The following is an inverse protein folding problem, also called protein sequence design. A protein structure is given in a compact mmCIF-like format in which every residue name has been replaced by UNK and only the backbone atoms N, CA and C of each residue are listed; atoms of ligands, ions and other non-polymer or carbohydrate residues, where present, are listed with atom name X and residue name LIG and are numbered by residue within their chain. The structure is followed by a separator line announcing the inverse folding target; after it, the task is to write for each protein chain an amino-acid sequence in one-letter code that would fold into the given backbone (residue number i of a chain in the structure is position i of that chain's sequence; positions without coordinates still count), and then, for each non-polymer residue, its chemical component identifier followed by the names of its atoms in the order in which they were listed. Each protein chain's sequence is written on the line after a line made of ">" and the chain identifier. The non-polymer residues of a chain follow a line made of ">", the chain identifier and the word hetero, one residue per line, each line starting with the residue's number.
data_IF_745446228578
#
_entry.id   IF_745446228578
#
_cell.length_a   1.000
_cell.length_b   1.000
_cell.length_c   1.000
_cell.angle_alpha   90.00
_cell.angle_beta   90.00
_cell.angle_gamma   90.00
#
_symmetry.space_group_name_H-M   'P 1'
#
loop_
_entity.id
_entity.type
_entity.pdbx_description
1 polymer ?
#
# COMPACT_ATOMS: atom_id res chain seq x y z
N UNK A 1 -12.97 -2.97 35.36
CA UNK A 1 -12.51 -4.73 34.61
C UNK A 1 -11.02 -4.73 34.24
N UNK A 2 -10.21 -5.82 34.56
CA UNK A 2 -8.75 -5.74 34.01
C UNK A 2 -8.94 -5.80 32.26
N UNK A 3 -8.12 -5.10 32.27
CA UNK A 3 -7.66 -5.03 30.55
C UNK A 3 -7.18 -6.67 30.37
N UNK A 4 -7.54 -7.51 30.13
CA UNK A 4 -6.67 -8.95 29.30
C UNK A 4 -6.65 -9.00 28.28
N UNK A 5 -5.51 -9.38 28.12
CA UNK A 5 -4.75 -9.20 26.75
C UNK A 5 -5.91 -10.17 25.12
N UNK A 6 -6.31 -9.89 24.15
CA UNK A 6 -7.29 -10.70 23.70
C UNK A 6 -6.07 -11.45 22.72
N UNK A 7 -6.32 -12.70 22.42
CA UNK A 7 -5.45 -13.44 21.26
C UNK A 7 -7.19 -13.10 19.87
N UNK A 8 -5.98 -12.46 18.79
CA UNK A 8 -7.09 -12.67 17.63
C UNK A 8 -6.48 -13.60 16.17
N UNK A 9 -7.32 -14.24 15.50
CA UNK A 9 -6.53 -14.84 14.42
C UNK A 9 -7.24 -14.04 13.27
N UNK A 10 -6.04 -13.67 12.45
CA UNK A 10 -6.66 -13.60 10.85
C UNK A 10 -7.13 -15.02 10.07
N UNK A 11 -8.19 -14.23 9.55
CA UNK A 11 -9.16 -15.80 8.78
C UNK A 11 -8.14 -16.04 7.66
N UNK A 12 -7.81 -14.99 6.95
CA UNK A 12 -6.90 -14.96 5.77
C UNK A 12 -5.78 -16.03 5.63
N UNK A 13 -4.85 -15.28 6.56
CA UNK A 13 -3.35 -15.80 6.90
C UNK A 13 -3.21 -17.02 8.02
N UNK A 14 -4.24 -17.20 9.20
CA UNK A 14 -4.20 -18.02 10.13
C UNK A 14 -3.70 -17.34 11.30
N UNK A 15 -2.37 -16.48 11.20
CA UNK A 15 -1.68 -15.95 11.88
C UNK A 15 -2.54 -15.07 13.14
N UNK A 16 -2.01 -15.52 14.22
CA UNK A 16 -2.77 -15.01 15.77
C UNK A 16 -1.80 -13.23 15.76
N UNK A 17 -3.17 -12.62 16.16
CA UNK A 17 -2.39 -11.39 16.70
C UNK A 17 -2.70 -11.12 18.41
N UNK A 18 -1.90 -10.61 19.01
CA UNK A 18 -2.12 -9.58 20.54
C UNK A 18 -2.66 -8.36 19.71
N UNK A 19 -4.09 -8.18 21.21
CA UNK A 19 -4.59 -7.00 21.13
C UNK A 19 -4.39 -6.42 23.08
N UNK A 20 -2.92 -5.85 22.95
CA UNK A 20 -2.76 -5.76 24.57
C UNK A 20 -3.41 -4.52 24.51
N UNK A 21 -4.13 -4.02 24.91
CA UNK A 21 -4.98 -2.25 25.42
C UNK A 21 -4.29 -1.46 26.22
N UNK A 22 -3.52 -2.46 27.21
CA UNK A 22 -3.03 -1.88 28.63
C UNK A 22 -1.15 -1.59 28.39
N UNK A 23 -1.14 -1.54 27.03
CA UNK A 23 0.38 -1.47 26.50
C UNK A 23 0.11 0.15 26.38
N UNK A 24 -0.76 0.42 25.63
CA UNK A 24 -0.77 1.47 25.14
C UNK A 24 -0.85 2.74 26.34
N UNK A 25 -0.77 2.07 27.48
CA UNK A 25 -0.41 3.41 28.74
C UNK A 25 1.09 3.69 29.06
N UNK A 26 2.10 3.59 28.23
CA UNK A 26 3.60 3.62 28.34
C UNK A 26 3.49 4.91 27.83
N UNK A 27 4.49 5.46 28.66
CA UNK A 27 4.74 7.02 27.98
C UNK A 27 5.43 7.46 26.80
N UNK A 28 6.35 5.97 26.65
CA UNK A 28 6.84 5.82 25.21
C UNK A 28 6.42 5.45 23.83
N UNK A 29 5.19 5.00 24.36
CA UNK A 29 4.54 4.21 23.06
C UNK A 29 3.99 5.09 22.33
N UNK A 30 3.30 6.10 22.77
CA UNK A 30 3.33 7.38 21.58
C UNK A 30 4.20 8.65 22.08
N UNK A 31 5.19 8.44 22.45
CA UNK A 31 5.77 9.52 22.46
C UNK A 31 6.57 10.44 21.02
N UNK A 32 6.09 11.44 20.57
CA UNK A 32 6.55 12.00 19.50
C UNK A 32 8.10 12.12 19.45
N UNK A 33 8.72 11.25 18.34
CA UNK A 33 9.55 12.08 18.06
C UNK A 33 9.80 12.63 17.26
N UNK A 34 10.42 13.77 17.67
CA UNK A 34 10.67 15.45 17.16
C UNK A 34 10.15 15.33 15.35
N UNK A 35 8.77 15.47 15.05
CA UNK A 35 8.18 15.62 13.75
C UNK A 35 8.86 16.64 13.41
N UNK A 36 10.06 17.05 13.29
CA UNK A 36 10.60 17.98 12.85
C UNK A 36 11.31 17.94 11.76
N UNK A 37 10.70 18.40 10.95
CA UNK A 37 11.43 19.13 9.40
C UNK A 37 12.19 18.02 8.65
N UNK A 38 12.16 16.43 8.85
CA UNK A 38 12.92 16.14 7.87
C UNK A 38 12.61 16.38 6.19
N UNK A 39 11.87 16.54 6.19
CA UNK A 39 11.18 17.26 4.73
C UNK A 39 11.85 18.97 4.62
N UNK A 40 12.00 19.16 5.26
CA UNK A 40 12.88 20.95 5.23
C UNK A 40 14.46 20.64 4.80
N UNK A 41 14.82 19.43 5.77
CA UNK A 41 16.03 18.87 5.02
C UNK A 41 16.64 19.10 4.18
N UNK A 42 16.17 18.37 3.63
CA UNK A 42 16.16 17.44 2.06
C UNK A 42 15.55 18.37 0.71
N UNK A 43 14.75 19.37 1.19
CA UNK A 43 14.49 20.61 0.10
C UNK A 43 15.51 21.27 -0.98
N UNK A 44 16.48 21.52 0.03
CA UNK A 44 17.45 21.84 -1.13
C UNK A 44 18.41 20.80 -1.80
N UNK A 45 18.07 20.85 -2.95
CA UNK A 45 18.82 19.63 -4.01
C UNK A 45 18.34 18.83 -3.61
N UNK A 46 17.04 18.27 -3.99
CA UNK A 46 16.05 17.08 -3.67
C UNK A 46 15.88 16.94 -5.38
N UNK A 47 16.31 15.43 -6.13
CA UNK A 47 16.61 14.70 -6.87
C UNK A 47 15.14 14.86 -7.53
N UNK A 48 14.23 14.61 -7.13
CA UNK A 48 13.09 14.70 -7.24
C UNK A 48 11.82 16.33 -7.64
N UNK A 49 12.33 17.36 -7.30
CA UNK A 49 11.65 18.35 -7.57
C UNK A 49 11.55 18.77 -8.99
N UNK A 50 12.29 18.31 -9.68
CA UNK A 50 12.76 18.23 -11.39
C UNK A 50 12.21 17.52 -12.06
N UNK A 51 11.61 17.36 -13.81
CA UNK A 51 11.22 16.89 -14.43
C UNK A 51 12.91 16.23 -14.58
N UNK A 52 12.75 14.87 -14.70
CA UNK A 52 13.93 13.72 -14.92
C UNK A 52 14.01 13.71 -16.26
N UNK A 53 15.43 13.57 -16.75
CA UNK A 53 15.85 13.33 -17.66
C UNK A 53 14.74 11.87 -18.65
N UNK A 54 14.86 10.54 -17.52
CA UNK A 54 15.12 9.46 -17.36
C UNK A 54 13.83 9.03 -17.79
N UNK A 55 12.54 10.01 -17.53
CA UNK A 55 11.04 9.59 -17.28
C UNK A 55 10.61 9.55 -18.62
N UNK A 56 9.59 8.38 -18.09
CA UNK A 56 9.38 8.03 -19.35
C UNK A 56 7.50 7.69 -19.41
N UNK A 57 7.22 8.27 -18.31
CA UNK A 57 5.94 8.48 -18.29
C UNK A 57 5.71 10.06 -17.63
N UNK A 58 4.88 10.76 -17.64
CA UNK A 58 4.64 12.64 -16.80
C UNK A 58 3.22 12.61 -17.34
N UNK A 59 2.63 12.45 -16.33
CA UNK A 59 1.40 12.92 -16.14
C UNK A 59 1.06 14.59 -15.99
N UNK A 60 0.25 15.47 -16.30
CA UNK A 60 -0.16 16.64 -16.41
C UNK A 60 -0.73 16.91 -15.36
N UNK A 61 -1.33 18.16 -14.25
CA UNK A 61 -2.36 18.38 -13.59
C UNK A 61 -3.43 19.01 -14.28
N UNK A 62 -3.74 18.52 -15.64
CA UNK A 62 -4.43 18.54 -16.40
C UNK A 62 -5.17 17.00 -16.52
N UNK A 63 -4.50 16.25 -16.27
CA UNK A 63 -4.34 14.56 -16.02
C UNK A 63 -4.17 13.59 -17.73
N UNK A 64 -4.04 14.58 -18.26
CA UNK A 64 -3.04 14.22 -19.67
C UNK A 64 -1.89 13.33 -19.46
N UNK A 65 -1.39 12.24 -20.53
CA UNK A 65 0.00 11.72 -20.13
C UNK A 65 0.78 11.63 -21.21
N UNK A 66 2.10 11.84 -21.05
CA UNK A 66 3.44 12.21 -22.37
C UNK A 66 4.09 11.15 -22.01
N UNK A 67 4.98 10.75 -22.97
CA UNK A 67 6.16 10.28 -22.92
C UNK A 67 7.26 11.88 -22.94
N UNK A 68 8.04 11.91 -22.36
CA UNK A 68 9.34 12.96 -22.40
C UNK A 68 10.23 12.28 -23.40
N UNK A 69 10.57 13.75 -24.16
CA UNK A 69 11.14 14.22 -25.01
C UNK A 69 11.94 15.56 -25.11
N UNK A 70 13.39 16.01 -25.58
CA UNK A 70 13.41 17.32 -25.84
C UNK A 70 12.85 17.91 -26.31
N UNK A 71 11.94 17.55 -27.62
CA UNK A 71 10.96 18.95 -28.06
C UNK A 71 10.09 19.11 -26.89
N UNK A 72 9.57 18.23 -26.09
CA UNK A 72 8.55 19.16 -25.22
C UNK A 72 8.78 19.05 -23.73
N UNK A 73 10.29 18.97 -23.17
CA UNK A 73 10.43 18.64 -21.83
C UNK A 73 10.15 20.84 -21.55
N UNK A 74 10.21 21.74 -22.19
CA UNK A 74 10.35 22.27 -21.31
C UNK A 74 8.63 23.03 -21.34
N UNK A 75 7.83 22.45 -22.15
CA UNK A 75 6.19 22.30 -21.76
C UNK A 75 5.72 21.66 -20.91
N UNK A 76 6.49 20.74 -20.57
CA UNK A 76 5.97 19.73 -19.09
C UNK A 76 6.57 20.07 -18.32
N UNK A 77 7.62 20.79 -17.92
CA UNK A 77 8.26 21.10 -16.47
C UNK A 77 7.58 21.88 -16.39
N UNK A 78 6.97 23.12 -17.29
CA UNK A 78 5.54 23.74 -16.16
C UNK A 78 4.81 22.96 -15.51
N UNK A 79 3.94 21.85 -16.22
CA UNK A 79 2.92 22.05 -16.12
C UNK A 79 2.81 20.27 -15.80
N UNK A 80 4.08 19.31 -15.18
CA UNK A 80 3.88 17.88 -14.49
C UNK A 80 3.26 18.49 -13.24
N UNK A 81 2.57 16.94 -13.13
CA UNK A 81 2.09 16.81 -11.56
C UNK A 81 2.82 15.47 -11.28
N UNK A 82 2.95 14.18 -11.94
CA UNK A 82 3.48 13.20 -11.61
C UNK A 82 4.30 12.73 -12.72
N UNK A 83 5.72 11.68 -12.65
CA UNK A 83 6.56 11.42 -13.04
C UNK A 83 7.16 9.85 -12.94
N UNK A 84 7.08 8.96 -13.35
CA UNK A 84 7.56 7.67 -13.59
C UNK A 84 9.00 7.63 -14.39
N UNK A 85 9.87 7.21 -13.45
CA UNK A 85 11.46 6.70 -13.74
C UNK A 85 11.92 5.58 -13.54
N UNK A 86 12.70 5.03 -14.03
CA UNK A 86 13.80 3.79 -13.82
C UNK A 86 13.99 4.43 -12.49
N UNK A 87 14.25 3.54 -11.36
CA UNK A 87 14.65 3.53 -9.94
C UNK A 87 16.33 3.71 -10.43
N UNK A 88 17.26 4.53 -10.00
CA UNK A 88 18.62 4.61 -9.90
C UNK A 88 19.59 3.41 -9.59
N UNK A 89 18.94 3.25 -8.17
CA UNK A 89 19.62 1.91 -7.89
C UNK A 89 18.42 0.48 -7.61
N UNK A 90 18.03 0.24 -8.31
CA UNK A 90 17.06 -0.52 -8.78
C UNK A 90 17.33 -2.48 -7.83
N UNK A 91 16.67 -2.61 -7.11
CA UNK A 91 16.71 -3.72 -6.49
C UNK A 91 16.75 -5.31 -7.67
N UNK A 92 16.04 -5.27 -8.39
CA UNK A 92 15.81 -5.90 -9.48
C UNK A 92 15.98 -4.92 -10.81
N UNK A 93 17.09 -6.25 -11.80
CA UNK A 93 17.75 -5.60 -13.03
C UNK A 93 16.87 -5.98 -14.36
N UNK A 94 17.03 -5.26 -15.47
CA UNK A 94 16.25 -5.95 -16.53
C UNK A 94 17.26 -6.89 -17.21
N UNK A 95 16.63 -8.35 -17.71
CA UNK A 95 17.51 -9.62 -18.35
C UNK A 95 16.34 -10.43 -18.94
N UNK A 96 17.14 -11.41 -19.29
CA UNK A 96 16.71 -12.94 -19.69
C UNK A 96 16.16 -13.22 -18.52
N UNK A 97 15.13 -13.95 -18.39
CA UNK A 97 13.63 -14.82 -17.52
C UNK A 97 15.03 -15.45 -16.48
N UNK A 98 15.05 -15.16 -15.26
CA UNK A 98 15.87 -15.97 -14.60
C UNK A 98 15.78 -17.42 -14.23
N UNK A 99 16.62 -18.48 -15.04
CA UNK A 99 16.63 -19.53 -14.80
C UNK A 99 16.87 -20.23 -13.48
N UNK A 100 16.14 -20.98 -12.83
CA UNK A 100 15.94 -21.26 -11.25
C UNK A 100 17.38 -22.37 -11.54
N UNK A 101 18.59 -22.34 -10.50
CA UNK A 101 19.68 -22.65 -10.90
C UNK A 101 19.72 -23.25 -9.25
N UNK A 102 20.43 -24.19 -9.37
CA UNK A 102 20.46 -25.67 -8.16
C UNK A 102 22.43 -25.16 -7.85
N UNK A 103 21.99 -24.81 -6.27
CA UNK A 103 23.62 -25.14 -5.80
C UNK A 103 23.46 -26.03 -4.21
N UNK A 104 23.67 -27.57 -4.26
CA UNK A 104 23.25 -28.32 -3.50
C UNK A 104 21.61 -28.40 -3.19
N UNK A 105 21.29 -28.19 -2.02
CA UNK A 105 19.73 -28.22 -1.52
C UNK A 105 19.40 -27.16 -1.94
N UNK A 106 20.13 -26.00 -2.29
CA UNK A 106 19.51 -24.56 -2.46
C UNK A 106 19.41 -24.54 -3.79
N UNK A 107 17.89 -23.71 -4.13
CA UNK A 107 17.38 -22.81 -5.15
C UNK A 107 18.02 -21.47 -5.18
N UNK A 108 18.23 -20.72 -6.63
CA UNK A 108 18.84 -19.61 -6.43
C UNK A 108 18.42 -18.98 -7.80
N UNK A 109 18.00 -17.58 -8.25
CA UNK A 109 17.97 -17.31 -9.53
C UNK A 109 18.14 -15.58 -9.91
N UNK A 110 18.74 -15.27 -10.65
CA UNK A 110 18.90 -13.62 -11.39
C UNK A 110 18.04 -13.13 -11.12
N UNK A 111 18.34 -11.72 -9.95
CA UNK A 111 16.95 -10.83 -9.69
C UNK A 111 16.74 -9.95 -10.75
N UNK A 112 15.52 -10.87 -11.89
CA UNK A 112 15.17 -9.95 -12.62
C UNK A 112 14.16 -9.06 -13.12
N UNK A 113 13.63 -8.20 -13.30
CA UNK A 113 12.30 -7.52 -13.32
C UNK A 113 12.47 -5.94 -13.20
N UNK A 114 11.81 -5.15 -12.73
CA UNK A 114 11.97 -3.79 -13.10
C UNK A 114 11.66 -3.20 -11.59
N UNK A 115 12.44 -2.10 -11.75
CA UNK A 115 11.96 -1.27 -10.50
C UNK A 115 12.07 0.04 -10.85
N UNK A 116 10.55 1.03 -10.55
CA UNK A 116 10.54 2.13 -11.08
C UNK A 116 10.01 3.22 -9.55
N UNK A 117 9.99 4.83 -10.07
CA UNK A 117 9.63 5.09 -8.85
C UNK A 117 9.11 6.54 -9.72
N UNK A 118 7.33 6.24 -9.13
CA UNK A 118 6.53 7.15 -9.14
C UNK A 118 6.23 8.61 -8.21
N UNK A 119 6.97 9.39 -8.66
CA UNK A 119 7.07 10.98 -8.01
C UNK A 119 6.34 12.12 -8.64
N UNK A 120 5.37 12.31 -7.19
CA UNK A 120 4.68 13.65 -7.48
C UNK A 120 5.11 15.09 -7.16
N UNK A 121 5.51 16.09 -7.96
CA UNK A 121 5.76 17.33 -8.04
C UNK A 121 5.90 17.79 -6.58
N UNK A 122 5.32 18.01 -5.82
CA UNK A 122 4.96 18.78 -4.61
C UNK A 122 5.37 18.50 -3.41
N UNK A 123 6.80 18.37 -3.41
CA UNK A 123 7.21 18.52 -2.34
C UNK A 123 7.11 18.08 -1.04
N UNK A 124 6.24 18.75 -0.51
CA UNK A 124 5.21 19.05 0.93
C UNK A 124 4.15 18.48 1.01
N UNK A 125 3.85 17.93 -0.08
CA UNK A 125 2.17 17.55 -0.60
C UNK A 125 2.22 15.73 -0.17
N UNK A 126 2.23 15.11 0.48
CA UNK A 126 1.76 13.93 0.60
C UNK A 126 0.35 13.09 0.15
N UNK A 127 0.01 12.30 -0.06
CA UNK A 127 -1.11 11.54 -0.76
C UNK A 127 -2.39 12.12 0.65
N UNK A 128 -2.27 12.14 1.61
CA UNK A 128 -3.22 12.57 2.59
C UNK A 128 -3.78 14.38 2.52
N UNK A 129 -3.09 14.80 1.87
CA UNK A 129 -3.37 16.18 1.19
C UNK A 129 -3.82 16.46 -0.36
N UNK A 130 -3.55 15.36 -0.73
CA UNK A 130 -4.02 15.74 -2.28
C UNK A 130 -5.00 16.39 -2.35
N UNK A 131 -5.55 17.04 -3.22
CA UNK A 131 -7.36 16.62 -4.23
C UNK A 131 -7.75 15.95 -4.38
N UNK A 132 -8.75 16.11 -4.94
CA UNK A 132 -9.34 14.70 -5.97
C UNK A 132 -8.64 14.14 -6.84
N UNK A 133 -8.14 15.37 -8.12
CA UNK A 133 -7.75 15.17 -8.99
C UNK A 133 -6.85 15.15 -8.82
N UNK A 134 -5.84 15.11 -8.28
CA UNK A 134 -4.64 14.59 -7.99
C UNK A 134 -4.05 13.20 -7.23
N UNK A 135 -5.21 13.05 -6.53
CA UNK A 135 -5.44 11.52 -6.22
C UNK A 135 -5.71 10.54 -7.19
N UNK A 136 -6.77 11.10 -7.93
CA UNK A 136 -6.83 10.28 -9.32
C UNK A 136 -6.26 10.15 -10.73
N UNK A 137 -5.19 11.19 -10.48
CA UNK A 137 -4.21 11.15 -11.27
C UNK A 137 -3.19 10.24 -10.51
N UNK A 138 -2.46 9.87 -9.64
CA UNK A 138 -2.15 9.25 -9.04
C UNK A 138 -2.48 7.64 -9.30
N UNK A 139 -3.46 7.19 -8.82
CA UNK A 139 -4.20 5.93 -8.81
C UNK A 139 -4.46 5.42 -10.53
N UNK A 140 -4.80 6.22 -11.29
CA UNK A 140 -4.27 5.97 -12.75
C UNK A 140 -2.82 5.83 -13.02
N UNK A 141 -1.80 6.22 -12.74
CA UNK A 141 -0.30 5.94 -12.54
C UNK A 141 -0.26 4.92 -11.96
N UNK A 142 -0.82 4.40 -11.49
CA UNK A 142 -0.52 2.82 -11.01
C UNK A 142 -1.15 1.79 -11.36
N UNK A 143 -1.96 1.94 -11.59
CA UNK A 143 -3.37 1.17 -12.81
C UNK A 143 -2.26 0.97 -14.19
N UNK A 144 -1.91 1.81 -14.98
CA UNK A 144 -1.40 2.27 -16.23
C UNK A 144 -0.06 1.50 -16.23
N UNK A 145 0.73 2.10 -14.60
CA UNK A 145 2.41 1.51 -14.76
C UNK A 145 2.33 -0.45 -14.60
N UNK A 146 1.44 -0.57 -13.93
CA UNK A 146 1.10 -1.98 -13.43
C UNK A 146 0.55 -2.74 -15.31
N UNK A 147 0.05 -1.86 -15.59
CA UNK A 147 -0.27 -2.86 -17.33
C UNK A 147 0.53 -2.78 -18.06
N UNK A 148 1.91 -2.03 -18.24
CA UNK A 148 2.71 -1.82 -18.50
C UNK A 148 3.96 -2.80 -18.08
N UNK A 149 3.63 -3.41 -17.18
CA UNK A 149 4.72 -4.21 -16.21
C UNK A 149 4.11 -5.90 -16.23
N UNK A 150 2.79 -6.30 -16.23
CA UNK A 150 2.53 -7.34 -16.39
C UNK A 150 2.13 -8.55 -16.96
N UNK A 151 2.62 -7.85 -18.00
CA UNK A 151 2.88 -8.57 -19.27
C UNK A 151 4.42 -8.40 -20.10
N UNK A 152 5.32 -8.32 -19.42
CA UNK A 152 6.57 -8.17 -19.50
C UNK A 152 7.16 -9.82 -19.45
N UNK A 153 8.15 -10.19 -20.31
CA UNK A 153 8.49 -11.33 -19.63
C UNK A 153 8.92 -11.92 -18.41
N UNK A 154 9.08 -12.98 -18.09
CA UNK A 154 9.52 -13.15 -16.11
C UNK A 154 8.56 -12.66 -15.56
N UNK A 155 7.97 -11.68 -15.67
CA UNK A 155 7.12 -11.03 -14.34
C UNK A 155 5.94 -11.66 -13.83
N UNK A 156 5.73 -12.47 -12.70
CA UNK A 156 4.93 -12.93 -11.99
C UNK A 156 4.49 -12.11 -11.00
N UNK A 157 4.91 -11.14 -10.82
CA UNK A 157 4.13 -10.15 -9.83
C UNK A 157 4.64 -8.80 -9.72
N UNK A 158 3.56 -8.04 -9.81
CA UNK A 158 4.09 -6.61 -9.65
C UNK A 158 3.65 -5.60 -8.37
N UNK A 159 4.50 -5.53 -7.48
CA UNK A 159 4.09 -4.74 -6.36
C UNK A 159 4.33 -2.90 -6.35
N UNK A 160 3.14 -2.25 -5.79
CA UNK A 160 3.07 -1.22 -5.88
C UNK A 160 2.83 -1.05 -4.27
N UNK A 161 4.09 0.01 -4.03
CA UNK A 161 3.95 0.39 -2.62
C UNK A 161 4.55 1.91 -2.59
N UNK A 162 4.38 2.65 -1.18
CA UNK A 162 4.42 3.52 -0.30
C UNK A 162 5.10 3.79 0.84
N UNK A 163 5.96 4.52 0.90
CA UNK A 163 6.87 5.08 2.38
C UNK A 163 6.98 6.37 2.47
N UNK A 164 6.13 6.61 3.87
CA UNK A 164 6.02 7.78 4.29
C UNK A 164 6.78 7.79 5.45
N UNK A 165 7.62 8.89 5.44
CA UNK A 165 8.18 9.30 6.66
C UNK A 165 9.35 8.11 6.88
N UNK A 166 10.65 8.36 8.08
CA UNK A 166 11.65 7.67 8.32
C UNK A 166 12.02 6.82 8.28
N UNK A 167 10.52 6.50 9.50
CA UNK A 167 10.31 4.94 10.37
C UNK A 167 9.69 3.95 9.44
N UNK A 168 8.98 4.11 8.61
CA UNK A 168 8.62 3.70 7.36
C UNK A 168 9.69 3.27 6.24
N UNK A 169 10.58 3.68 6.09
CA UNK A 169 12.04 3.43 5.28
C UNK A 169 11.93 4.52 4.35
N UNK A 170 11.64 5.73 4.43
CA UNK A 170 11.68 6.94 2.91
C UNK A 170 13.49 7.23 3.19
N UNK A 171 14.01 7.12 2.32
CA UNK A 171 14.82 7.50 2.61
C UNK A 171 15.20 8.97 1.99
N UNK A 172 14.13 9.43 0.64
CA UNK A 172 13.77 10.78 0.24
C UNK A 172 12.59 11.24 0.59
N UNK A 173 12.43 12.56 1.18
CA UNK A 173 10.94 12.90 1.61
C UNK A 173 10.33 13.93 0.66
N UNK A 174 10.77 13.59 -0.03
CA UNK A 174 9.83 13.79 -1.63
C UNK A 174 8.56 13.41 -1.60
N UNK A 175 7.53 13.05 -1.51
CA UNK A 175 6.06 12.06 -2.36
C UNK A 175 6.58 11.18 -3.01
N UNK A 176 6.73 9.99 -3.02
CA UNK A 176 6.71 9.14 -4.02
C UNK A 176 6.59 7.91 -3.45
N UNK A 177 6.11 6.95 -4.73
CA UNK A 177 5.77 5.55 -4.33
C UNK A 177 6.70 4.81 -5.17
N UNK A 178 7.15 3.44 -4.95
CA UNK A 178 7.30 2.36 -5.90
C UNK A 178 6.85 1.44 -6.69
N UNK A 179 7.05 1.06 -7.55
CA UNK A 179 6.51 -0.34 -8.33
C UNK A 179 7.40 -1.39 -8.54
N UNK A 180 7.44 -2.30 -8.34
CA UNK A 180 8.85 -3.29 -8.38
C UNK A 180 8.18 -4.51 -9.37
N UNK A 181 8.11 -5.46 -10.47
CA UNK A 181 8.10 -6.35 -11.26
C UNK A 181 8.95 -7.16 -10.83
N UNK A 182 8.49 -8.49 -10.66
CA UNK A 182 9.58 -9.66 -10.26
C UNK A 182 9.01 -10.99 -10.58
N UNK A 183 9.99 -12.05 -10.92
CA UNK A 183 9.54 -12.92 -10.96
C UNK A 183 9.30 -14.32 -9.81
N UNK A 184 8.86 -13.50 -8.74
CA UNK A 184 8.29 -14.59 -7.92
C UNK A 184 7.23 -14.06 -7.42
N UNK A 185 6.28 -14.65 -7.11
CA UNK A 185 4.78 -14.23 -5.90
C UNK A 185 5.51 -14.04 -4.76
N UNK A 186 5.23 -13.06 -3.64
CA UNK A 186 5.88 -12.37 -2.60
C UNK A 186 5.10 -13.50 -1.56
N UNK A 187 6.13 -14.45 -0.63
CA UNK A 187 5.93 -14.96 0.15
C UNK A 187 4.31 -14.15 0.78
N UNK A 188 4.09 -13.17 1.64
CA UNK A 188 2.87 -12.83 2.15
C UNK A 188 1.76 -12.86 1.31
N UNK A 189 2.24 -12.45 -0.34
CA UNK A 189 0.86 -12.94 -1.35
C UNK A 189 0.71 -14.17 -1.76
N UNK A 190 1.55 -14.86 -1.76
CA UNK A 190 1.39 -16.34 -1.38
C UNK A 190 0.06 -16.75 -0.39
N UNK A 191 0.79 -16.11 0.51
CA UNK A 191 0.15 -17.28 1.99
C UNK A 191 -1.46 -16.61 1.90
N UNK A 192 -1.95 -14.82 1.68
CA UNK A 192 -2.89 -14.40 1.41
C UNK A 192 -3.91 -15.38 0.65
N UNK A 193 -3.47 -15.97 -0.64
CA UNK A 193 -4.17 -16.10 -1.62
C UNK A 193 -4.48 -17.70 -1.43
N UNK A 194 -3.32 -18.81 -0.48
CA UNK A 194 -3.13 -19.99 -0.44
C UNK A 194 -4.67 -20.00 1.03
N UNK A 195 -4.79 -18.69 1.99
CA UNK A 195 -5.89 -19.08 2.92
C UNK A 195 -7.28 -18.53 2.02
N UNK A 196 -6.99 -17.43 1.28
CA UNK A 196 -8.47 -17.65 0.52
C UNK A 196 -8.56 -18.57 -0.60
N UNK A 197 -7.75 -19.39 -1.04
CA UNK A 197 -8.78 -20.71 -1.45
C UNK A 197 -8.90 -21.91 -0.63
N UNK A 198 -8.09 -22.25 0.59
CA UNK A 198 -8.52 -23.01 1.88
C UNK A 198 -10.23 -22.50 1.98
N UNK A 199 -10.37 -20.93 2.71
CA UNK A 199 -11.58 -20.88 2.93
C UNK A 199 -12.56 -20.73 1.79
N UNK A 200 -12.54 -20.37 0.29
CA UNK A 200 -13.24 -20.74 -0.62
C UNK A 200 -13.48 -22.10 -0.81
N UNK A 201 -12.79 -22.98 -0.48
CA UNK A 201 -13.41 -24.67 -1.02
C UNK A 201 -13.79 -24.89 0.43
N UNK A 202 -13.81 -24.35 1.44
CA UNK A 202 -14.84 -25.14 2.59
C UNK A 202 -15.92 -24.19 2.38
N UNK A 203 -16.30 -23.06 2.57
CA UNK A 203 -17.18 -22.31 2.52
C UNK A 203 -17.95 -21.48 1.08
N UNK A 204 -17.11 -21.98 0.28
CA UNK A 204 -17.94 -21.39 -1.42
C UNK A 204 -17.81 -20.00 -1.65
N UNK A 205 -17.37 -19.46 -0.77
CA UNK A 205 -17.41 -17.53 -0.84
C UNK A 205 -16.21 -17.15 -0.63
N UNK A 206 -15.43 -16.10 -1.09
CA UNK A 206 -14.19 -15.33 -1.29
C UNK A 206 -14.61 -14.76 0.55
N UNK A 207 -13.49 -14.95 1.25
CA UNK A 207 -12.98 -14.65 2.74
C UNK A 207 -13.55 -13.28 2.71
N UNK A 208 -13.32 -12.84 1.82
CA UNK A 208 -12.86 -10.84 2.26
C UNK A 208 -14.05 -10.85 1.87
N UNK A 209 -14.97 -10.96 0.77
CA UNK A 209 -16.16 -10.27 0.91
C UNK A 209 -17.03 -10.74 1.81
N UNK A 210 -16.59 -11.98 2.53
CA UNK A 210 -17.41 -12.53 4.18
C UNK A 210 -17.25 -11.20 4.99
N UNK A 211 -15.50 -10.59 5.28
CA UNK A 211 -15.32 -9.92 5.77
C UNK A 211 -16.18 -8.55 5.73
N UNK A 212 -16.22 -8.14 4.83
CA UNK A 212 -16.36 -6.96 4.10
C UNK A 212 -18.10 -6.41 4.35
N UNK A 213 -18.98 -8.15 4.13
CA UNK A 213 -20.56 -7.67 4.67
C UNK A 213 -20.74 -7.97 5.70
N UNK A 214 -20.17 -8.42 6.87
CA UNK A 214 -19.75 -8.38 8.03
C UNK A 214 -19.78 -7.05 8.45
N UNK A 215 -18.34 -6.39 8.26
CA UNK A 215 -18.22 -5.06 8.83
C UNK A 215 -19.20 -4.18 8.15
N UNK A 216 -20.06 -4.10 7.17
CA UNK A 216 -20.74 -3.15 6.82
C UNK A 216 -21.87 -3.43 7.20
N UNK A 217 -22.59 -4.35 7.91
CA UNK A 217 -23.51 -4.68 8.64
C UNK A 217 -23.61 -4.32 10.43
N UNK A 218 -22.07 -4.36 10.94
CA UNK A 218 -22.21 -4.65 12.27
C UNK A 218 -21.65 -2.70 12.42
N UNK A 219 -20.63 -2.48 11.81
CA UNK A 219 -20.34 -0.93 11.40
C UNK A 219 -19.34 -0.45 12.51
N UNK A 220 -19.09 -1.34 13.51
CA UNK A 220 -18.13 -1.03 14.39
C UNK A 220 -16.65 -0.39 13.84
N UNK A 221 -16.66 -1.18 13.35
CA UNK A 221 -14.80 -0.76 12.41
C UNK A 221 -14.65 -0.46 11.24
N UNK A 222 -15.99 0.31 10.62
CA UNK A 222 -16.19 1.12 9.18
C UNK A 222 -15.58 2.12 9.61
N UNK A 223 -14.41 3.22 9.01
CA UNK A 223 -14.13 4.08 8.73
C UNK A 223 -14.66 4.99 8.14
N UNK A 224 -14.32 4.72 7.29
CA UNK A 224 -15.31 5.51 5.96
C UNK A 224 -15.61 4.72 4.66
N UNK A 225 -16.59 4.86 4.25
CA UNK A 225 -17.25 4.09 3.04
C UNK A 225 -17.97 5.19 2.04
N UNK A 226 -17.55 5.12 0.69
CA UNK A 226 -18.04 5.47 -0.41
C UNK A 226 -19.17 4.52 -1.30
N UNK A 227 -19.87 5.28 -2.53
CA UNK A 227 -20.33 4.30 -3.52
C UNK A 227 -19.52 3.22 -3.48
N UNK A 228 -18.44 2.69 -4.10
CA UNK A 228 -17.40 1.67 -4.56
C UNK A 228 -16.73 0.97 -3.31
N UNK A 229 -15.84 1.40 -2.69
CA UNK A 229 -14.83 1.05 -1.96
C UNK A 229 -15.41 1.72 0.44
N UNK A 230 -15.14 0.47 0.47
CA UNK A 230 -14.94 0.46 2.12
C UNK A 230 -13.69 0.55 2.92
N UNK A 231 -13.28 1.64 3.91
CA UNK A 231 -12.34 1.47 4.87
C UNK A 231 -12.69 0.68 6.26
N UNK A 232 -11.95 0.31 6.60
CA UNK A 232 -12.42 -0.70 7.93
C UNK A 232 -11.22 -0.83 8.39
N UNK A 233 -10.90 -0.91 10.10
CA UNK A 233 -9.80 -1.53 10.66
C UNK A 233 -9.89 -2.82 10.82
N UNK A 234 -9.03 -3.73 10.24
CA UNK A 234 -9.12 -5.38 10.49
C UNK A 234 -9.55 -6.06 11.59
N UNK A 235 -10.18 -6.45 12.11
CA UNK A 235 -10.35 -7.50 13.25
C UNK A 235 -9.26 -7.94 14.35
N UNK A 236 -8.50 -8.64 13.05
CA UNK A 236 -7.16 -8.74 14.15
C UNK A 236 -5.65 -7.68 13.27
N UNK A 237 -5.77 -6.58 13.76
CA UNK A 237 -4.81 -5.59 13.40
C UNK A 237 -3.33 -5.94 13.52
N UNK A 238 -2.43 -6.31 13.06
CA UNK A 238 -0.84 -6.13 13.46
C UNK A 238 -0.43 -5.12 13.62
N UNK A 239 -0.86 -3.50 13.35
CA UNK A 239 -0.20 -2.41 14.08
C UNK A 239 -1.55 -1.74 14.57
N UNK A 240 -1.19 -0.64 15.34
CA UNK A 240 -2.47 0.35 15.54
C UNK A 240 -2.69 1.23 15.17
N UNK A 241 -4.06 1.27 14.38
CA UNK A 241 -4.56 1.83 13.81
C UNK A 241 -4.14 1.38 12.02
N UNK A 242 -4.02 0.11 12.59
CA UNK A 242 -3.87 -0.51 10.91
C UNK A 242 -5.42 -0.33 9.97
N UNK A 243 -4.89 -0.07 8.69
CA UNK A 243 -6.58 0.43 7.95
C UNK A 243 -6.10 -0.56 6.50
N UNK A 244 -7.66 -0.81 6.04
CA UNK A 244 -7.83 -1.63 4.65
C UNK A 244 -8.84 -1.11 4.35
N UNK A 245 -8.59 -1.05 2.75
CA UNK A 245 -9.59 -0.12 1.50
C UNK A 245 -9.70 -0.81 0.67
N UNK A 246 -11.32 -1.70 0.75
CA UNK A 246 -11.59 -2.89 -0.19
C UNK A 246 -12.23 -2.01 -1.43
N UNK A 247 -12.49 -2.52 -2.10
CA UNK A 247 -13.78 -2.31 -3.43
C UNK A 247 -15.11 -3.56 -2.47
N UNK A 248 -16.14 -2.97 -2.93
CA UNK A 248 -16.89 -3.93 -2.89
C UNK A 248 -17.35 -4.72 -3.34
N UNK A 249 -17.13 -4.68 -4.30
CA UNK A 249 -17.89 -5.47 -5.49
C UNK A 249 -16.25 -6.24 -5.52
N UNK A 250 -16.83 -7.72 -5.59
CA UNK A 250 -15.64 -8.71 -5.61
C UNK A 250 -14.54 -8.19 -6.99
N UNK A 251 -13.28 -8.62 -6.78
CA UNK A 251 -12.64 -8.79 -7.75
C UNK A 251 -10.99 -9.30 -7.27
N UNK A 252 -10.56 -9.70 -8.29
CA UNK A 252 -9.60 -10.77 -7.88
C UNK A 252 -8.25 -9.61 -8.04
N UNK A 253 -8.49 -8.49 -8.80
CA UNK A 253 -7.66 -7.90 -9.19
C UNK A 253 -7.52 -6.49 -9.62
N UNK A 254 -6.19 -5.91 -9.18
CA UNK A 254 -6.60 -3.93 -8.88
C UNK A 254 -6.49 -4.02 -10.69
N UNK A 255 -5.68 -4.15 -11.52
CA UNK A 255 -5.54 -3.18 -12.64
C UNK A 255 -6.97 -3.47 -13.49
N UNK A 256 -7.61 -4.54 -13.26
CA UNK A 256 -9.18 -4.48 -13.90
C UNK A 256 -9.72 -2.93 -13.35
N UNK A 257 -9.35 -2.19 -12.35
CA UNK A 257 -10.23 -1.78 -11.58
C UNK A 257 -10.84 -0.72 -13.14
N UNK A 258 -12.17 -0.06 -13.36
CA UNK A 258 -12.89 0.63 -14.27
C UNK A 258 -12.63 2.05 -14.59
N UNK A 259 -12.20 2.79 -14.81
CA UNK A 259 -11.90 4.50 -15.25
C UNK A 259 -12.98 5.11 -14.07
N UNK A 260 -14.33 4.99 -13.93
CA UNK A 260 -14.93 5.10 -13.48
C UNK A 260 -15.14 5.18 -12.00
N UNK A 261 -14.30 3.79 -11.71
CA UNK A 261 -13.99 3.73 -10.37
C UNK A 261 -12.64 3.99 -9.85
N UNK A 262 -11.87 4.97 -10.31
CA UNK A 262 -10.64 5.38 -10.09
C UNK A 262 -10.61 6.47 -8.90
N UNK A 263 -12.12 7.21 -9.59
CA UNK A 263 -12.51 8.72 -8.50
C UNK A 263 -12.55 8.23 -6.99
N UNK A 264 -13.81 6.88 -6.98
CA UNK A 264 -14.21 6.49 -5.55
C UNK A 264 -12.62 5.86 -4.79
N UNK A 265 -11.72 4.72 -5.66
CA UNK A 265 -10.79 4.53 -4.79
C UNK A 265 -9.88 5.68 -4.57
N UNK A 266 -9.51 6.73 -5.23
CA UNK A 266 -8.82 7.49 -4.57
C UNK A 266 -9.15 8.64 -3.75
N UNK A 267 -10.47 8.63 -3.97
CA UNK A 267 -11.44 9.13 -2.28
C UNK A 267 -11.36 8.76 -1.66
N UNK A 268 -11.33 7.00 -1.30
CA UNK A 268 -11.48 5.95 -0.09
C UNK A 268 -10.25 6.17 0.41
N UNK A 269 -8.46 6.17 -0.62
CA UNK A 269 -7.47 5.96 -0.19
C UNK A 269 -7.20 7.56 0.43
N UNK A 270 -7.17 8.13 -0.08
CA UNK A 270 -6.98 9.79 0.47
C UNK A 270 -7.70 9.91 1.73
N UNK A 271 -8.81 9.44 1.78
CA UNK A 271 -10.13 9.48 3.16
C UNK A 271 -9.28 9.10 4.28
N UNK A 272 -8.78 7.43 3.68
CA UNK A 272 -8.21 6.65 4.81
C UNK A 272 -6.78 7.43 5.53
N UNK A 273 -5.67 7.67 4.57
CA UNK A 273 -4.45 8.52 4.97
C UNK A 273 -5.00 9.76 5.09
N UNK A 274 -5.89 10.75 5.14
CA UNK A 274 -6.26 12.11 5.41
C UNK A 274 -6.58 11.97 7.00
N UNK A 275 -7.47 11.07 7.49
CA UNK A 275 -7.74 10.62 9.04
C UNK A 275 -6.49 10.19 9.74
N UNK A 276 -5.63 9.33 9.20
CA UNK A 276 -4.50 8.94 9.86
C UNK A 276 -3.25 10.27 10.12
N UNK A 277 -3.49 10.94 9.20
CA UNK A 277 -2.57 12.30 9.06
C UNK A 277 -3.21 13.22 10.20
N UNK A 278 -4.30 13.29 10.21
CA UNK A 278 -5.00 14.47 10.85
C UNK A 278 -5.06 13.96 12.77
N UNK A 279 -5.53 12.33 12.68
CA UNK A 279 -5.70 11.95 13.75
C UNK A 279 -4.56 11.51 14.95
N UNK A 280 -2.88 11.60 14.14
CA UNK A 280 -2.25 10.78 14.70
C UNK A 280 -1.33 11.41 14.63
N UNK A 281 -1.31 12.72 13.53
CA UNK A 281 -0.56 14.28 13.47
C UNK A 281 0.85 13.63 12.77
N UNK A 282 0.79 13.03 11.72
CA UNK A 282 1.34 13.00 10.35
C UNK A 282 2.16 11.75 10.65
N UNK A 283 2.05 10.72 10.99
CA UNK A 283 2.60 8.83 11.64
C UNK A 283 3.19 8.84 10.17
N UNK A 284 4.76 8.20 9.75
CA UNK A 284 5.33 7.41 9.02
C UNK A 284 4.38 6.22 9.08
N UNK A 285 4.24 5.76 7.70
CA UNK A 285 3.33 4.43 7.11
C UNK A 285 3.43 3.85 6.04
N UNK A 286 3.60 2.80 6.11
CA UNK A 286 3.48 1.73 4.62
C UNK A 286 2.22 1.86 4.02
N UNK A 287 2.16 2.04 3.14
CA UNK A 287 0.99 1.44 2.13
C UNK A 287 0.92 0.01 0.86
N UNK A 288 0.70 -0.57 0.93
CA UNK A 288 0.89 -1.90 -0.55
C UNK A 288 -0.70 -2.07 -1.17
N UNK A 289 -0.56 -2.15 -2.16
CA UNK A 289 -1.66 -2.66 -3.28
C UNK A 289 -1.41 -4.59 -3.43
N UNK A 290 -2.61 -5.17 -2.59
CA UNK A 290 -2.51 -6.60 -2.81
C UNK A 290 -3.50 -7.05 -3.83
N UNK A 291 -2.60 -7.14 -4.91
CA UNK A 291 -3.22 -7.93 -6.06
C UNK A 291 -3.18 -9.52 -6.21
N UNK A 292 -4.21 -9.50 -7.13
CA UNK A 292 -3.70 -11.24 -7.49
C UNK A 292 -2.02 -11.15 -8.73
N UNK A 293 -1.71 -12.12 -8.62
CA UNK A 293 -0.57 -12.12 -9.62
C UNK A 293 -1.42 -12.38 -11.27
N UNK A 294 -0.75 -11.49 -11.88
CA UNK A 294 -1.32 -11.36 -13.74
C UNK A 294 -1.33 -12.95 -14.34
N UNK A 295 -0.75 -13.85 -13.71
CA UNK A 295 -1.55 -15.08 -14.84
C UNK A 295 -2.36 -15.60 -14.23
N UNK A 296 -3.15 -16.41 -14.59
CA UNK A 296 -3.72 -17.27 -14.79
C UNK A 296 -5.34 -16.77 -13.48
N UNK A 297 -5.92 -15.50 -13.65
CA UNK A 297 -6.76 -14.78 -13.15
C UNK A 297 -8.25 -15.50 -12.78
N UNK A 298 -8.66 -16.67 -13.67
CA UNK A 298 -10.09 -17.55 -13.79
C UNK A 298 -9.57 -18.59 -12.53
N UNK A 299 -8.12 -18.85 -12.09
CA UNK A 299 -8.39 -20.19 -10.86
C UNK A 299 -7.67 -18.89 -9.46
N UNK A 300 -7.86 -17.84 -9.83
CA UNK A 300 -7.76 -16.84 -8.42
C UNK A 300 -9.38 -15.87 -7.86
N UNK A 301 -10.19 -16.77 -8.95
CA UNK A 301 -11.51 -15.76 -8.17
C UNK A 301 -11.83 -15.72 -6.88
N UNK A 302 -11.54 -17.05 -6.03
CA UNK A 302 -11.52 -16.90 -4.61
C UNK A 302 -11.02 -15.86 -3.84
N UNK A 303 -9.41 -15.01 -4.69
CA UNK A 303 -9.61 -13.88 -4.12
C UNK A 303 -9.59 -12.10 -4.62
N UNK A 304 -9.43 -11.41 -3.12
CA UNK A 304 -9.98 -9.73 -3.47
C UNK A 304 -8.93 -9.10 -3.24
N UNK A 305 -8.55 -8.19 -4.09
CA UNK A 305 -7.42 -7.48 -4.50
C UNK A 305 -7.64 -6.10 -3.18
N UNK A 306 -6.95 -5.59 -2.17
CA UNK A 306 -7.12 -4.50 -1.36
C UNK A 306 -5.80 -3.60 -0.92
N UNK A 307 -5.75 -2.45 -0.52
CA UNK A 307 -4.82 -1.51 -0.14
C UNK A 307 -4.78 -1.83 1.38
N UNK A 308 -3.40 -2.31 2.16
CA UNK A 308 -3.30 -2.06 3.23
C UNK A 308 -2.34 -1.07 4.04
N UNK A 309 -2.70 -0.30 4.91
CA UNK A 309 -2.00 0.53 5.73
C UNK A 309 -1.58 0.22 6.59
N UNK A 310 -0.47 0.59 7.09
CA UNK A 310 0.61 0.05 7.73
C UNK A 310 1.16 1.41 8.75
N UNK A 311 0.47 2.31 9.98
CA UNK A 311 0.87 2.85 10.57
C UNK A 311 2.30 2.38 11.15
N UNK A 312 3.40 2.94 11.04
CA UNK A 312 4.41 2.74 12.01
C UNK A 312 4.11 3.50 13.63
N UNK A 313 3.69 2.90 14.58
CA UNK A 313 2.88 3.13 15.83
C UNK A 313 3.83 2.74 16.66
N UNK A 314 5.08 1.59 16.24
CA UNK A 314 5.22 0.95 17.65
C UNK A 314 6.61 -0.09 17.28
N UNK A 315 7.89 -0.19 17.69
CA UNK A 315 8.94 -0.30 16.73
C UNK A 315 8.53 -1.97 16.74
N UNK A 316 8.76 -3.50 15.95
CA UNK A 316 8.90 -4.20 16.49
C UNK A 316 10.02 -5.26 17.24
N UNK A 317 9.85 -6.00 17.99
CA UNK A 317 10.86 -6.32 19.32
C UNK A 317 11.16 -7.95 18.71
N UNK A 318 11.63 -8.54 20.22
CA UNK A 318 12.24 -10.15 19.44
C UNK A 318 11.12 -10.87 20.24
N UNK A 319 9.96 -10.36 20.13
CA UNK A 319 8.75 -11.26 20.24
C UNK A 319 7.87 -11.20 19.08
N UNK A 320 7.96 -10.09 18.28
CA UNK A 320 7.26 -9.72 17.28
C UNK A 320 7.93 -10.66 16.00
N UNK A 321 9.27 -10.21 16.28
CA UNK A 321 10.61 -11.09 15.00
C UNK A 321 11.13 -12.55 15.26
N UNK A 322 10.87 -13.07 16.67
CA UNK A 322 10.75 -14.06 16.52
C UNK A 322 9.58 -15.23 16.23
N UNK A 323 8.68 -14.47 16.79
CA UNK A 323 7.25 -15.52 16.95
C UNK A 323 6.32 -15.75 15.52
N UNK A 324 6.38 -14.21 14.99
CA UNK A 324 5.84 -14.24 13.88
C UNK A 324 4.37 -13.07 14.47
N UNK A 325 4.24 -13.26 15.93
CA UNK A 325 2.85 -13.13 16.56
C UNK A 325 2.89 -11.39 16.90
N UNK A 326 2.17 -10.75 15.83
CA UNK A 326 2.45 -9.11 15.85
C UNK A 326 1.28 -8.75 17.38
N UNK A 327 1.63 -7.73 18.09
CA UNK A 327 1.26 -7.12 19.30
C UNK A 327 0.50 -5.61 18.89
N UNK A 328 -1.06 -5.74 18.50
CA UNK A 328 -1.44 -4.35 18.66
C UNK A 328 -1.45 -3.13 19.89
N UNK A 329 -1.42 -2.37 20.47
CA UNK A 329 -1.75 -0.99 21.38
C UNK A 329 -2.59 -0.93 21.92
N UNK A 330 -3.56 -1.05 20.81
CA UNK A 330 -4.97 -0.40 20.73
C UNK A 330 -5.86 -1.76 20.33
N UNK A 331 -7.07 -1.77 20.69
CA UNK A 331 -8.45 -2.68 20.15
C UNK A 331 -9.02 -1.93 18.41
N UNK A 332 -8.98 -2.79 17.51
CA UNK A 332 -9.57 -2.36 15.99
C UNK A 332 -10.93 -1.53 16.02
N UNK A 333 -11.63 -1.59 17.39
CA UNK A 333 -12.87 -1.12 17.29
C UNK A 333 -12.50 0.67 17.64
N UNK A 334 -11.84 0.30 18.30
CA UNK A 334 -11.35 1.46 19.62
C UNK A 334 -10.63 2.83 18.12
N UNK A 335 -10.04 2.22 17.40
CA UNK A 335 -9.00 2.88 16.55
C UNK A 335 -9.84 3.25 15.39
N UNK A 336 -10.53 2.28 14.89
CA UNK A 336 -11.92 2.76 14.22
C UNK A 336 -12.81 3.92 14.34
N UNK A 337 -13.22 4.16 15.68
CA UNK A 337 -14.12 4.68 16.48
C UNK A 337 -13.26 6.06 16.17
N UNK A 338 -12.08 5.97 16.76
CA UNK A 338 -11.18 7.07 16.63
C UNK A 338 -11.25 8.09 15.38
N UNK A 339 -10.48 7.45 14.24
CA UNK A 339 -10.57 7.88 13.28
C UNK A 339 -11.49 7.93 11.97
N UNK A 340 -13.18 7.59 12.54
CA UNK A 340 -13.84 8.24 12.28
C UNK A 340 -14.73 9.35 12.70
N UNK A 341 -14.46 9.82 13.55
CA UNK A 341 -14.63 10.97 14.32
C UNK A 341 -13.59 12.07 14.04
N UNK A 342 -12.45 11.40 12.91
CA UNK A 342 -11.72 12.89 12.69
C UNK A 342 -12.35 13.60 11.64
N UNK A 343 -12.55 15.18 11.27
CA UNK A 343 -13.23 15.60 10.63
C UNK A 343 -11.91 15.80 8.95
N UNK A 344 -12.41 16.02 8.17
CA UNK A 344 -11.64 15.97 6.92
C UNK A 344 -11.29 17.65 6.33
#
# INVERSE_FOLDING_TARGET
>A
MKNISELRQDIVFGDWVVIATGRGRRPHDFAKKDGDHWWKRQKKNCPFDELIDSAFYVALKSGEVHKLSKKNKTVLEKNWFLQIIPNKYPAFGKGICAVQRKIGPYFWEDGVGFHDVIITRAHEKSVALMSQKEADILIRAYRDRYLQLKDEDCVEYVSIFHNHGPEAGASIAHPHSQVIAISVVPPDVGRSIKGSAVFYHKNKKCVHCVMIDFEKREKIRIIYENEKFVVFAPFASRTAFEVRVFPKKHSPNFESIHNSEITFLADALKMALAKLCKGLGNPSYNFFIHTSPAANIEALRHYHWHIEILPKTAIWAGFELGTGIDISSIAPEKAASFLRKIKN
#
